data_IF_404430415143
#
_entry.id   IF_404430415143
#
_cell.length_a   1.000
_cell.length_b   1.000
_cell.length_c   1.000
_cell.angle_alpha   90.00
_cell.angle_beta   90.00
_cell.angle_gamma   90.00
#
_symmetry.space_group_name_H-M   'P 1'
#
loop_
_entity.id
_entity.type
_entity.pdbx_description
1 polymer ?
#
# COMPACT_ATOMS: atom_id res chain seq x y z
N UNK A 1 -46.54 -13.41 15.40
CA UNK A 1 -44.69 -12.76 14.82
C UNK A 1 -44.33 -11.86 15.36
N UNK A 2 -44.02 -11.56 16.13
CA UNK A 2 -43.63 -9.94 16.47
C UNK A 2 -42.18 -10.02 15.43
N UNK A 3 -41.84 -9.01 14.95
CA UNK A 3 -40.91 -8.31 14.28
C UNK A 3 -39.88 -8.06 15.03
N UNK A 4 -38.81 -9.09 15.10
CA UNK A 4 -37.36 -8.84 16.05
C UNK A 4 -37.27 -7.30 15.55
N UNK A 5 -36.36 -6.34 16.48
CA UNK A 5 -35.88 -4.88 15.92
C UNK A 5 -34.65 -5.10 15.17
N UNK A 6 -34.48 -5.00 14.23
CA UNK A 6 -32.81 -5.28 13.50
C UNK A 6 -32.14 -4.63 14.39
N UNK A 7 -30.99 -5.61 14.61
CA UNK A 7 -29.70 -4.94 15.17
C UNK A 7 -28.84 -3.46 14.95
N UNK A 8 -29.00 -2.32 15.86
CA UNK A 8 -28.25 -1.01 15.66
C UNK A 8 -27.26 -1.51 14.41
N UNK A 9 -27.02 -0.93 13.31
CA UNK A 9 -25.99 -1.19 12.18
C UNK A 9 -24.64 -0.10 12.73
N UNK A 10 -23.89 -1.16 13.05
CA UNK A 10 -22.71 -0.74 14.05
C UNK A 10 -21.81 -0.06 12.70
N UNK A 11 -21.99 1.08 12.61
CA UNK A 11 -21.32 2.27 11.87
C UNK A 11 -20.03 2.11 11.98
N UNK A 12 -19.00 1.85 10.75
CA UNK A 12 -17.41 1.91 10.83
C UNK A 12 -17.03 3.44 11.58
N UNK A 13 -16.44 3.34 12.67
CA UNK A 13 -15.62 4.08 13.24
C UNK A 13 -14.86 5.34 12.57
N UNK A 14 -15.37 6.24 12.24
CA UNK A 14 -14.33 7.06 11.35
C UNK A 14 -12.84 6.84 11.58
N UNK A 15 -12.26 6.72 13.20
CA UNK A 15 -10.69 6.17 13.60
C UNK A 15 -10.32 4.96 13.09
N UNK A 16 -11.18 3.67 12.83
CA UNK A 16 -10.94 2.32 11.75
C UNK A 16 -10.69 2.65 10.42
N UNK A 17 -11.59 4.14 9.74
CA UNK A 17 -11.34 3.93 8.39
C UNK A 17 -9.80 4.76 8.02
N UNK A 18 -9.81 5.60 9.13
CA UNK A 18 -7.98 6.97 8.85
C UNK A 18 -6.84 5.41 9.31
N UNK A 19 -7.02 4.52 10.04
CA UNK A 19 -5.91 3.44 10.28
C UNK A 19 -6.24 2.84 8.82
N UNK A 20 -7.25 2.32 8.27
CA UNK A 20 -6.58 1.29 6.43
C UNK A 20 -6.17 2.24 6.02
N UNK A 21 -6.62 3.78 5.95
CA UNK A 21 -6.26 4.39 4.46
C UNK A 21 -4.21 4.54 5.33
N UNK A 22 -3.90 4.43 6.58
CA UNK A 22 -2.89 4.83 7.04
C UNK A 22 -2.14 3.51 5.93
N UNK A 23 -2.64 2.58 6.49
CA UNK A 23 -2.01 0.96 6.34
C UNK A 23 -1.77 0.73 4.74
N UNK A 24 -2.77 1.44 4.15
CA UNK A 24 -2.38 1.28 2.44
C UNK A 24 -1.58 2.43 2.01
N UNK A 25 -1.21 3.31 3.00
CA UNK A 25 -0.61 4.48 2.54
C UNK A 25 1.10 4.04 2.74
N UNK A 26 1.13 3.60 4.11
CA UNK A 26 2.44 3.24 4.12
C UNK A 26 3.13 1.97 3.97
N UNK A 27 1.88 1.04 3.07
CA UNK A 27 2.32 -0.51 2.36
C UNK A 27 2.83 0.25 0.74
N UNK A 28 2.57 1.39 0.51
CA UNK A 28 2.86 2.08 -1.16
C UNK A 28 3.83 2.50 -0.56
N UNK A 29 3.94 4.10 0.51
CA UNK A 29 4.95 5.21 0.44
C UNK A 29 6.17 4.34 0.58
N UNK A 30 6.49 3.22 1.71
CA UNK A 30 7.86 2.26 2.12
C UNK A 30 8.52 1.48 1.20
N UNK A 31 8.05 1.13 -0.06
CA UNK A 31 8.19 0.53 -1.45
C UNK A 31 9.10 1.81 -2.10
N UNK A 32 8.17 2.68 -2.70
CA UNK A 32 8.03 3.53 -3.28
C UNK A 32 9.57 4.31 -2.99
N UNK A 33 9.67 4.83 -1.28
CA UNK A 33 10.66 5.78 -1.53
C UNK A 33 11.70 4.28 -0.94
N UNK A 34 11.98 3.60 -0.66
CA UNK A 34 13.20 2.84 -0.50
C UNK A 34 13.43 2.43 -1.84
N UNK A 35 13.34 2.34 -3.10
CA UNK A 35 13.47 1.51 -4.41
C UNK A 35 13.63 2.68 -5.38
N UNK A 36 12.81 3.87 -4.90
CA UNK A 36 13.74 5.18 -5.34
C UNK A 36 15.01 6.06 -5.08
N UNK A 37 15.42 6.10 -4.05
CA UNK A 37 16.49 6.63 -3.05
C UNK A 37 17.55 5.35 -3.98
N UNK A 38 17.54 3.74 -3.75
CA UNK A 38 18.31 2.99 -4.01
C UNK A 38 18.66 2.86 -5.58
N UNK A 39 17.24 3.11 -6.03
CA UNK A 39 17.65 3.51 -7.67
C UNK A 39 18.63 4.71 -8.20
N UNK A 40 18.26 6.28 -7.42
CA UNK A 40 18.87 7.33 -7.47
C UNK A 40 20.00 7.29 -6.93
N UNK A 41 20.67 6.36 -5.96
CA UNK A 41 21.90 6.50 -5.59
C UNK A 41 22.77 5.68 -6.72
N UNK A 42 22.42 4.62 -6.99
CA UNK A 42 23.10 3.72 -7.71
C UNK A 42 23.02 4.54 -9.11
N UNK A 43 21.84 5.26 -9.46
CA UNK A 43 22.07 6.15 -10.94
C UNK A 43 23.72 7.07 -11.00
N UNK A 44 23.47 7.95 -9.80
CA UNK A 44 24.38 8.67 -9.35
C UNK A 44 26.23 8.08 -9.35
N UNK A 45 25.96 7.04 -9.03
CA UNK A 45 27.54 5.90 -8.83
C UNK A 45 28.03 5.83 -10.10
N UNK A 46 27.15 5.63 -10.99
CA UNK A 46 27.77 4.93 -12.22
C UNK A 46 27.21 5.99 -13.44
N UNK A 47 26.72 7.05 -13.30
CA UNK A 47 26.80 8.17 -14.10
C UNK A 47 25.31 7.71 -15.19
N UNK A 48 24.71 6.85 -15.04
CA UNK A 48 23.59 6.67 -15.90
C UNK A 48 22.52 7.53 -15.64
N UNK A 49 21.75 7.84 -17.04
CA UNK A 49 20.92 8.63 -16.79
C UNK A 49 19.33 8.01 -15.89
N UNK A 50 18.54 8.36 -15.70
CA UNK A 50 17.81 7.77 -13.83
C UNK A 50 17.02 7.00 -14.37
N UNK A 51 17.48 5.86 -14.92
CA UNK A 51 16.67 4.37 -15.65
C UNK A 51 16.76 3.46 -14.43
N UNK A 52 17.59 3.66 -13.25
CA UNK A 52 17.80 2.75 -12.43
C UNK A 52 16.60 3.28 -11.59
N UNK A 53 16.53 4.46 -11.27
CA UNK A 53 15.21 5.11 -10.25
C UNK A 53 14.12 4.60 -11.28
N UNK A 54 14.21 4.51 -12.13
CA UNK A 54 13.08 4.76 -13.54
C UNK A 54 12.33 3.25 -12.63
N UNK A 55 12.90 2.34 -13.35
CA UNK A 55 12.81 0.62 -12.46
C UNK A 55 13.00 0.25 -10.98
N UNK A 56 13.45 1.16 -10.54
CA UNK A 56 13.18 1.38 -8.75
C UNK A 56 11.32 1.70 -8.59
N UNK A 57 11.60 2.60 -9.30
CA UNK A 57 9.72 3.18 -8.96
C UNK A 57 8.59 1.88 -9.79
N UNK A 58 8.55 1.71 -10.89
CA UNK A 58 8.28 0.45 -11.63
C UNK A 58 8.05 -0.92 -10.74
N UNK A 59 9.58 -1.19 -10.25
CA UNK A 59 9.44 -2.24 -9.46
C UNK A 59 8.55 -1.95 -7.73
N UNK A 60 8.88 -0.69 -7.48
CA UNK A 60 7.74 -0.99 -6.16
C UNK A 60 6.53 -0.77 -6.68
N UNK A 61 5.61 -0.49 -7.63
CA UNK A 61 4.59 -0.62 -7.79
C UNK A 61 4.09 -1.87 -7.90
N UNK A 62 4.83 -2.64 -8.61
CA UNK A 62 4.80 -4.50 -8.38
C UNK A 62 5.17 -5.04 -6.95
N UNK A 63 5.51 -4.69 -6.38
CA UNK A 63 5.83 -5.10 -4.66
C UNK A 63 4.52 -4.32 -3.84
N UNK A 64 4.31 -2.94 -4.26
CA UNK A 64 3.07 -2.47 -3.06
C UNK A 64 1.47 -3.19 -3.84
N UNK A 65 1.58 -3.76 -4.63
CA UNK A 65 0.52 -4.18 -5.58
C UNK A 65 0.44 -5.39 -4.84
N UNK A 66 1.31 -6.35 -4.89
CA UNK A 66 1.41 -7.63 -4.72
C UNK A 66 1.59 -8.15 -2.82
N UNK A 67 1.47 -7.05 -2.06
CA UNK A 67 1.84 -6.87 -0.82
C UNK A 67 0.43 -6.67 -0.80
N UNK A 68 -0.57 -5.52 -1.09
CA UNK A 68 -1.97 -4.84 -0.88
C UNK A 68 -2.77 -6.13 -1.24
N UNK A 69 -2.42 -7.15 -2.31
CA UNK A 69 -3.07 -7.85 -3.10
C UNK A 69 -3.04 -9.24 -1.92
N UNK A 70 -1.99 -9.63 -1.51
CA UNK A 70 -1.62 -10.40 -0.45
C UNK A 70 -2.85 -10.18 1.61
N UNK A 71 -2.48 -9.18 1.63
CA UNK A 71 -3.46 -8.21 2.70
C UNK A 71 -5.04 -8.84 2.17
N UNK A 72 -5.40 -8.42 1.20
CA UNK A 72 -6.41 -7.92 0.54
C UNK A 72 -7.33 -9.98 0.66
N UNK A 73 -6.64 -10.55 -0.22
CA UNK A 73 -6.85 -11.63 0.01
C UNK A 73 -6.90 -12.59 1.11
N UNK A 74 -5.67 -12.32 2.43
CA UNK A 74 -6.00 -12.65 3.46
C UNK A 74 -7.07 -12.52 4.05
N UNK A 75 -7.72 -11.44 3.87
CA UNK A 75 -9.06 -11.07 4.84
C UNK A 75 -10.21 -11.85 4.19
N UNK A 76 -10.02 -11.81 2.88
CA UNK A 76 -11.58 -12.35 2.17
C UNK A 76 -11.40 -13.90 2.13
N UNK A 77 -10.66 -14.85 2.88
CA UNK A 77 -10.20 -16.28 3.52
C UNK A 77 -10.31 -16.66 4.36
#
# INVERSE_FOLDING_TARGET
>A
MEEQPLPPKKEPSVFKLYGLVFEVGYTIAIPLVLFAIAGRYIDKTLETSPWLLLSGIVLSIFVSSFIVYRKVSKLLN
#
